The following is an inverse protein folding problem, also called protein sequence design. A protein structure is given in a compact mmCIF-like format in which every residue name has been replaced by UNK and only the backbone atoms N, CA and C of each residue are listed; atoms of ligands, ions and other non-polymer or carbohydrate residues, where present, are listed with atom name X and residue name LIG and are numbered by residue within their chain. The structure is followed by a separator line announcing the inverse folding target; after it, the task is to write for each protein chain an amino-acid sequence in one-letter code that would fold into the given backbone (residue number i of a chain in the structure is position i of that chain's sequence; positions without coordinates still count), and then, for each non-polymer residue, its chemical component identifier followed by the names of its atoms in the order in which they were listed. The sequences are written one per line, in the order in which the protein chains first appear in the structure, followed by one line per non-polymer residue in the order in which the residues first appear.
data_IF_660288075412
#
_entry.id   IF_660288075412
#
_cell.length_a   1.000
_cell.length_b   1.000
_cell.length_c   1.000
_cell.angle_alpha   90.00
_cell.angle_beta   90.00
_cell.angle_gamma   90.00
#
_symmetry.space_group_name_H-M   'P 1'
#
loop_
_entity.id
_entity.type
_entity.pdbx_description
1 polymer ?
#
# COMPACT_ATOMS: atom_id res chain seq x y z
N UNK A 1 -4.57 -19.39 -62.71
CA UNK A 1 -5.33 -18.68 -62.38
C UNK A 1 -5.63 -16.97 -61.99
N UNK A 2 -5.39 -16.83 -63.77
CA UNK A 2 -5.04 -15.49 -64.12
C UNK A 2 -6.42 -14.82 -63.91
N UNK A 3 -6.45 -13.48 -63.80
CA UNK A 3 -7.96 -12.55 -63.51
C UNK A 3 -9.10 -13.00 -63.26
N UNK A 4 -9.38 -14.10 -62.11
CA UNK A 4 -10.30 -15.09 -61.58
C UNK A 4 -11.33 -13.79 -60.83
N UNK A 5 -10.97 -12.91 -60.35
CA UNK A 5 -11.71 -12.09 -59.81
C UNK A 5 -11.57 -10.90 -59.56
N UNK A 6 -10.59 -10.08 -60.90
CA UNK A 6 -10.53 -8.76 -61.08
C UNK A 6 -12.11 -7.96 -61.46
N UNK A 7 -11.92 -6.84 -61.01
CA UNK A 7 -12.76 -6.08 -60.66
C UNK A 7 -14.36 -6.86 -59.59
N UNK A 8 -14.33 -7.62 -59.40
CA UNK A 8 -15.21 -8.20 -58.42
C UNK A 8 -15.19 -7.74 -56.82
N UNK A 9 -16.00 -6.31 -56.89
CA UNK A 9 -15.97 -5.69 -56.27
C UNK A 9 -16.33 -6.16 -54.78
N UNK A 10 -17.37 -7.11 -54.72
CA UNK A 10 -18.24 -7.40 -53.47
C UNK A 10 -17.59 -8.72 -53.64
N UNK A 11 -16.40 -9.14 -53.93
CA UNK A 11 -16.58 -10.56 -53.39
C UNK A 11 -15.62 -10.78 -52.37
N UNK A 12 -15.61 -11.89 -51.36
CA UNK A 12 -14.79 -11.73 -49.75
C UNK A 12 -14.98 -13.22 -49.40
N UNK A 13 -15.87 -14.34 -50.35
CA UNK A 13 -16.02 -15.55 -49.88
C UNK A 13 -14.21 -16.44 -49.47
N UNK A 14 -14.92 -17.31 -48.74
CA UNK A 14 -14.15 -17.97 -47.81
C UNK A 14 -13.11 -19.10 -49.14
N UNK A 15 -12.05 -18.89 -49.58
CA UNK A 15 -11.43 -19.79 -50.51
C UNK A 15 -9.52 -20.10 -49.76
N UNK A 16 -9.72 -19.95 -48.56
CA UNK A 16 -8.08 -20.55 -48.19
C UNK A 16 -7.91 -21.88 -48.11
N UNK A 17 -8.80 -23.06 -48.56
CA UNK A 17 -8.69 -24.21 -48.35
C UNK A 17 -8.25 -24.64 -49.50
N UNK A 18 -8.13 -23.57 -50.39
CA UNK A 18 -7.78 -24.19 -52.22
C UNK A 18 -6.63 -24.60 -52.11
N UNK A 19 -6.29 -25.60 -53.17
CA UNK A 19 -4.89 -26.13 -53.28
C UNK A 19 -3.94 -25.69 -54.56
N UNK A 20 -3.50 -24.97 -53.86
CA UNK A 20 -3.00 -24.01 -55.27
C UNK A 20 -1.28 -24.59 -55.22
N UNK A 21 -0.89 -25.84 -55.02
CA UNK A 21 0.56 -26.31 -55.09
C UNK A 21 0.65 -26.40 -56.50
N UNK A 22 -0.12 -26.28 -57.82
CA UNK A 22 0.54 -26.80 -59.02
C UNK A 22 0.07 -25.29 -59.80
N UNK A 23 0.10 -24.49 -59.39
CA UNK A 23 -0.40 -22.94 -60.06
C UNK A 23 0.84 -22.00 -60.05
N UNK A 24 0.72 -22.11 -61.33
CA UNK A 24 2.18 -21.75 -62.04
C UNK A 24 2.00 -20.15 -62.17
N UNK A 25 0.60 -19.25 -62.37
CA UNK A 25 0.52 -18.34 -62.77
C UNK A 25 -1.04 -17.45 -61.71
N UNK A 26 -0.85 -16.47 -61.04
CA UNK A 26 -1.93 -15.86 -60.84
C UNK A 26 -2.40 -13.90 -60.66
N UNK A 27 -1.67 -14.02 -62.54
CA UNK A 27 -1.92 -12.62 -62.84
C UNK A 27 -3.11 -11.64 -62.45
N UNK A 28 -3.38 -10.44 -62.15
CA UNK A 28 -4.87 -9.78 -61.57
C UNK A 28 -5.48 -10.38 -60.96
N UNK A 29 -4.95 -11.67 -60.21
CA UNK A 29 -6.45 -13.00 -59.42
C UNK A 29 -7.71 -11.86 -59.01
N UNK A 30 -6.94 -10.75 -58.08
CA UNK A 30 -7.72 -10.24 -56.57
C UNK A 30 -7.30 -8.64 -57.57
N UNK A 31 -7.44 -8.16 -58.58
CA UNK A 31 -6.98 -6.99 -59.17
C UNK A 31 -8.52 -6.14 -58.81
N UNK A 32 -8.30 -4.62 -58.37
CA UNK A 32 -9.55 -4.54 -58.09
C UNK A 32 -10.52 -4.88 -57.14
N UNK A 33 -10.63 -6.12 -56.55
CA UNK A 33 -11.21 -7.10 -55.46
C UNK A 33 -11.44 -5.88 -53.96
N UNK A 34 -12.25 -5.09 -54.34
CA UNK A 34 -12.05 -4.04 -53.13
C UNK A 34 -12.52 -4.59 -51.64
N UNK A 35 -13.57 -5.54 -51.20
CA UNK A 35 -13.93 -6.30 -50.64
C UNK A 35 -13.17 -7.31 -50.02
N UNK A 36 -12.24 -7.95 -50.89
CA UNK A 36 -11.29 -9.12 -50.73
C UNK A 36 -10.32 -8.92 -49.31
N UNK A 37 -10.71 -10.12 -48.32
CA UNK A 37 -10.16 -10.14 -47.22
C UNK A 37 -9.48 -11.31 -46.54
N UNK A 38 -9.84 -12.62 -46.99
CA UNK A 38 -9.73 -13.93 -46.80
C UNK A 38 -8.59 -14.32 -46.42
N UNK A 39 -8.12 -15.15 -45.83
CA UNK A 39 -6.75 -15.58 -45.33
C UNK A 39 -6.29 -16.39 -45.70
N UNK A 40 -5.33 -16.28 -47.15
CA UNK A 40 -4.60 -17.23 -47.86
C UNK A 40 -3.29 -17.32 -47.68
N UNK A 41 -2.51 -17.15 -46.57
CA UNK A 41 -1.46 -16.74 -46.05
C UNK A 41 -0.94 -18.36 -46.01
N UNK A 42 -1.71 -19.55 -45.86
CA UNK A 42 -1.01 -20.60 -46.21
C UNK A 42 -1.25 -21.21 -47.28
N UNK A 43 -1.43 -20.33 -48.82
CA UNK A 43 -1.04 -20.71 -49.98
C UNK A 43 0.01 -21.72 -50.30
N UNK A 44 -0.29 -23.16 -50.72
CA UNK A 44 1.30 -23.26 -51.37
C UNK A 44 1.22 -22.32 -52.81
N UNK A 45 2.33 -21.45 -52.52
CA UNK A 45 2.53 -20.19 -54.12
C UNK A 45 4.14 -21.17 -54.63
N UNK A 46 4.72 -21.96 -54.19
CA UNK A 46 6.42 -22.06 -54.39
C UNK A 46 6.43 -22.53 -55.97
N UNK A 47 5.60 -22.59 -57.06
CA UNK A 47 5.47 -22.89 -58.12
C UNK A 47 5.04 -21.77 -58.55
N UNK A 48 4.59 -20.88 -58.49
CA UNK A 48 3.63 -19.70 -59.40
C UNK A 48 5.09 -18.12 -59.66
N UNK A 49 5.13 -18.43 -60.82
CA UNK A 49 6.20 -17.81 -60.99
C UNK A 49 5.56 -15.95 -61.68
N UNK A 50 4.32 -15.95 -61.70
CA UNK A 50 3.75 -14.62 -61.84
C UNK A 50 2.84 -14.01 -61.35
N UNK A 51 2.47 -12.98 -60.43
CA UNK A 51 2.26 -12.46 -59.46
C UNK A 51 1.85 -10.95 -60.22
N UNK A 52 2.05 -10.62 -60.86
CA UNK A 52 1.87 -9.23 -61.63
C UNK A 52 0.13 -8.98 -61.15
N UNK A 53 0.07 -7.67 -60.24
CA UNK A 53 -1.16 -6.65 -60.01
C UNK A 53 -1.88 -7.81 -59.59
N UNK A 54 -1.77 -8.51 -59.06
CA UNK A 54 -2.28 -9.83 -57.62
C UNK A 54 -3.45 -9.01 -57.20
N UNK A 55 -3.01 -8.35 -56.39
CA UNK A 55 -3.49 -7.62 -55.53
C UNK A 55 -4.11 -6.16 -55.43
N UNK A 56 -3.59 -5.60 -56.37
CA UNK A 56 -3.38 -4.14 -57.01
C UNK A 56 -5.11 -3.52 -57.00
N UNK A 57 -4.84 -2.74 -55.94
CA UNK A 57 -6.31 -1.73 -55.52
C UNK A 57 -7.66 -2.63 -54.79
N UNK A 58 -6.97 -3.84 -54.22
CA UNK A 58 -7.74 -4.60 -53.06
C UNK A 58 -7.88 -3.87 -51.82
N UNK A 59 -8.56 -3.15 -51.64
CA UNK A 59 -8.16 -2.25 -50.74
C UNK A 59 -9.00 -2.59 -48.74
N UNK A 60 -9.42 -3.53 -49.09
CA UNK A 60 -9.60 -4.12 -47.97
C UNK A 60 -8.91 -5.27 -47.75
N UNK A 61 -7.71 -5.84 -48.83
CA UNK A 61 -6.92 -6.98 -48.73
C UNK A 61 -5.74 -6.50 -47.01
N UNK A 62 -5.81 -7.50 -45.83
CA UNK A 62 -5.10 -7.23 -45.06
C UNK A 62 -4.50 -8.39 -44.45
N UNK A 63 -3.81 -9.14 -44.96
CA UNK A 63 -3.19 -10.59 -44.69
C UNK A 63 -2.03 -10.64 -44.62
N UNK A 64 -1.00 -11.20 -43.81
CA UNK A 64 0.37 -11.41 -43.63
C UNK A 64 0.62 -12.41 -44.59
N UNK A 65 2.04 -12.33 -45.81
CA UNK A 65 2.39 -13.20 -46.64
C UNK A 65 3.80 -13.75 -46.39
N UNK A 66 3.97 -13.62 -45.30
CA UNK A 66 5.34 -14.04 -45.06
C UNK A 66 5.60 -15.46 -44.99
N UNK A 67 5.04 -16.28 -44.90
CA UNK A 67 4.74 -17.90 -44.61
C UNK A 67 5.10 -17.91 -46.21
N UNK A 68 4.88 -17.54 -47.32
CA UNK A 68 4.89 -17.95 -48.79
C UNK A 68 6.67 -17.89 -49.68
N UNK A 69 6.72 -19.35 -49.99
CA UNK A 69 7.74 -19.13 -50.39
C UNK A 69 7.53 -19.02 -51.88
N UNK A 70 8.62 -17.69 -52.44
CA UNK A 70 8.83 -17.45 -53.58
C UNK A 70 9.11 -18.13 -54.36
N UNK A 71 8.69 -18.34 -55.29
CA UNK A 71 9.75 -19.11 -56.49
C UNK A 71 11.03 -18.04 -57.18
N UNK A 72 11.94 -18.66 -57.90
CA UNK A 72 12.99 -18.26 -57.74
C UNK A 72 12.80 -17.12 -58.90
N UNK A 73 11.77 -17.42 -60.01
CA UNK A 73 11.29 -16.19 -60.94
C UNK A 73 10.14 -15.64 -60.93
N UNK A 74 10.10 -15.21 -59.48
CA UNK A 74 8.43 -14.56 -59.64
C UNK A 74 8.96 -13.39 -60.14
N UNK A 75 7.28 -12.51 -61.21
CA UNK A 75 6.86 -11.90 -61.00
C UNK A 75 5.98 -11.03 -60.28
N UNK A 76 6.55 -10.00 -59.64
CA UNK A 76 5.72 -9.10 -58.08
C UNK A 76 5.48 -7.59 -58.49
N UNK A 77 5.40 -7.47 -59.38
CA UNK A 77 5.13 -5.87 -60.21
C UNK A 77 4.30 -5.51 -60.17
N UNK A 78 3.71 -4.29 -59.36
CA UNK A 78 2.62 -3.92 -59.05
C UNK A 78 1.54 -4.77 -58.39
N UNK A 79 2.30 -5.82 -57.26
CA UNK A 79 1.54 -7.37 -57.11
C UNK A 79 0.83 -6.37 -55.85
N UNK A 80 1.33 -5.45 -54.81
CA UNK A 80 0.50 -4.46 -53.73
C UNK A 80 0.28 -3.19 -54.05
N UNK A 81 0.22 -2.90 -55.14
CA UNK A 81 0.35 -1.14 -55.24
C UNK A 81 -1.27 -0.98 -54.80
N UNK A 82 -1.63 -0.08 -53.39
CA UNK A 82 -2.95 0.51 -53.47
C UNK A 82 -3.81 -0.83 -52.95
N UNK A 83 -3.27 -1.80 -52.25
CA UNK A 83 -3.61 -2.85 -51.39
C UNK A 83 -4.09 -1.98 -50.03
N UNK A 84 -4.96 -2.51 -49.55
CA UNK A 84 -5.29 -2.62 -47.77
C UNK A 84 -4.51 -2.81 -46.60
N UNK A 85 -3.24 -3.35 -46.63
CA UNK A 85 -2.58 -3.97 -46.41
C UNK A 85 -2.03 -3.28 -45.04
N UNK A 86 -1.81 -3.78 -43.74
CA UNK A 86 -1.93 -2.95 -42.80
C UNK A 86 -0.61 -2.57 -42.52
N UNK A 87 0.65 -1.71 -41.95
CA UNK A 87 1.68 -1.52 -41.57
C UNK A 87 2.29 -2.78 -40.72
N UNK A 88 1.80 -3.55 -39.98
CA UNK A 88 2.13 -4.92 -39.45
C UNK A 88 2.44 -5.54 -40.35
N UNK A 89 1.25 -6.19 -41.43
CA UNK A 89 1.03 -7.38 -42.21
C UNK A 89 1.97 -6.85 -43.74
N UNK A 90 2.12 -5.77 -43.71
CA UNK A 90 3.20 -5.65 -44.67
C UNK A 90 4.99 -5.52 -44.00
N UNK A 91 5.20 -4.98 -42.60
CA UNK A 91 5.93 -5.62 -42.46
C UNK A 91 6.34 -6.69 -41.81
N UNK A 92 5.81 -7.49 -41.45
CA UNK A 92 5.69 -9.41 -41.18
C UNK A 92 6.22 -9.78 -42.44
N UNK A 93 5.29 -9.44 -44.02
CA UNK A 93 5.47 -10.05 -44.67
C UNK A 93 7.40 -9.43 -45.19
N UNK A 94 7.31 -8.05 -45.43
CA UNK A 94 9.35 -7.86 -45.86
C UNK A 94 10.27 -8.81 -44.94
N UNK A 95 9.95 -8.99 -43.79
CA UNK A 95 10.48 -9.32 -42.39
C UNK A 95 11.26 -10.98 -42.98
N UNK A 96 9.80 -11.47 -42.91
CA UNK A 96 9.83 -13.03 -43.71
C UNK A 96 10.74 -13.16 -44.90
N UNK A 97 10.13 -12.09 -46.13
CA UNK A 97 10.72 -12.28 -46.81
C UNK A 97 12.31 -11.82 -47.35
N UNK A 98 12.51 -11.21 -46.18
CA UNK A 98 14.10 -10.49 -46.05
C UNK A 98 15.28 -11.90 -45.93
N UNK A 99 14.51 -13.36 -45.32
CA UNK A 99 15.36 -14.24 -44.91
C UNK A 99 15.03 -15.25 -46.39
N UNK A 100 14.08 -15.33 -47.01
CA UNK A 100 13.80 -16.17 -48.75
C UNK A 100 15.43 -15.93 -49.30
N UNK A 101 15.56 -17.26 -49.86
CA UNK A 101 16.80 -17.12 -50.96
C UNK A 101 16.44 -16.45 -52.35
N UNK A 102 15.52 -15.42 -52.40
CA UNK A 102 14.83 -14.69 -53.64
C UNK A 102 15.88 -13.23 -54.01
N UNK A 103 16.22 -13.40 -55.33
CA UNK A 103 17.14 -12.09 -55.12
C UNK A 103 16.61 -10.88 -56.52
N UNK A 104 16.64 -9.94 -56.75
CA UNK A 104 16.38 -8.75 -57.91
C UNK A 104 15.18 -9.08 -57.95
N UNK A 105 14.15 -8.62 -57.64
CA UNK A 105 12.54 -8.22 -57.91
C UNK A 105 12.73 -6.82 -57.59
N UNK A 106 11.52 -7.11 -58.64
CA UNK A 106 10.58 -5.26 -58.50
C UNK A 106 9.09 -5.92 -57.19
N UNK A 107 9.11 -5.00 -56.29
CA UNK A 107 7.95 -5.27 -55.75
C UNK A 107 7.43 -4.11 -55.87
N UNK A 108 5.98 -3.99 -56.84
CA UNK A 108 4.73 -2.94 -56.49
C UNK A 108 4.26 -2.65 -55.17
N UNK A 109 4.38 -1.85 -54.04
CA UNK A 109 3.62 -1.61 -52.87
C UNK A 109 3.00 -0.23 -52.47
N UNK A 110 2.41 0.70 -53.57
CA UNK A 110 2.75 1.92 -53.75
C UNK A 110 1.23 2.13 -52.51
N UNK A 111 1.36 3.11 -51.81
CA UNK A 111 0.48 3.71 -50.87
C UNK A 111 0.85 2.84 -49.36
N UNK A 112 1.49 1.45 -49.69
CA UNK A 112 1.94 0.75 -48.26
C UNK A 112 2.99 1.58 -47.43
N UNK A 113 2.99 1.21 -46.15
CA UNK A 113 3.87 2.26 -44.98
C UNK A 113 4.32 0.98 -44.63
N UNK A 114 5.93 0.35 -43.92
CA UNK A 114 6.43 -0.60 -43.36
C UNK A 114 7.11 0.38 -41.79
N UNK A 115 6.91 -0.99 -40.68
CA UNK A 115 7.29 -0.22 -39.35
C UNK A 115 8.84 0.01 -38.96
N UNK A 116 9.39 0.46 -38.03
CA UNK A 116 10.64 0.71 -37.84
C UNK A 116 11.06 -1.32 -37.63
N UNK A 117 10.17 -1.42 -36.94
CA UNK A 117 10.68 -2.95 -36.72
C UNK A 117 11.40 -4.01 -38.67
N UNK A 118 10.62 -3.12 -39.18
CA UNK A 118 10.95 -3.84 -41.00
C UNK A 118 12.23 -3.15 -41.21
N UNK A 119 12.78 -1.83 -41.00
CA UNK A 119 13.67 -1.07 -40.92
C UNK A 119 15.14 -2.33 -41.84
N UNK A 120 15.30 -3.05 -40.65
CA UNK A 120 16.82 -4.06 -40.98
C UNK A 120 16.35 -5.08 -42.54
N UNK A 121 15.18 -5.36 -42.29
CA UNK A 121 14.57 -6.47 -43.34
C UNK A 121 14.44 -5.87 -44.79
N UNK A 122 14.22 -4.37 -44.55
CA UNK A 122 13.55 -3.58 -45.95
C UNK A 122 15.27 -3.30 -46.43
N UNK A 123 16.30 -3.03 -45.53
CA UNK A 123 17.64 -2.68 -46.06
C UNK A 123 17.90 -4.04 -46.74
N UNK A 124 18.16 -5.18 -45.92
CA UNK A 124 18.19 -6.18 -46.69
C UNK A 124 18.29 -6.96 -48.06
N UNK A 125 16.63 -6.75 -48.18
CA UNK A 125 15.83 -6.90 -49.37
C UNK A 125 16.63 -5.75 -50.75
N UNK A 126 16.70 -4.52 -50.15
CA UNK A 126 16.73 -3.21 -51.28
C UNK A 126 18.57 -3.41 -51.83
N UNK A 127 18.93 -3.44 -50.68
CA UNK A 127 20.82 -3.36 -50.78
C UNK A 127 21.19 -4.06 -52.14
N UNK A 128 21.97 -3.27 -52.99
CA UNK A 128 22.73 -4.44 -54.36
C UNK A 128 23.42 -5.47 -53.37
N UNK A 129 22.91 -6.99 -54.30
CA UNK A 129 23.79 -7.89 -54.26
C UNK A 129 25.06 -7.83 -54.72
N UNK A 130 25.74 -7.35 -55.03
CA UNK A 130 26.98 -7.09 -54.70
C UNK A 130 27.32 -6.59 -53.39
N UNK A 131 27.19 -6.10 -52.28
CA UNK A 131 26.70 -5.15 -51.13
C UNK A 131 26.03 -6.60 -50.17
N UNK A 132 25.93 -7.65 -50.03
CA UNK A 132 25.65 -8.73 -49.68
C UNK A 132 24.04 -8.32 -49.18
N UNK A 133 22.99 -7.53 -49.91
CA UNK A 133 22.02 -7.40 -50.14
C UNK A 133 20.85 -8.29 -50.97
N UNK A 134 19.82 -8.24 -51.58
CA UNK A 134 18.78 -9.04 -52.26
C UNK A 134 18.60 -8.30 -53.35
N UNK A 135 19.56 -6.92 -53.88
CA UNK A 135 18.62 -6.05 -54.55
C UNK A 135 17.18 -5.96 -55.32
N UNK A 136 16.30 -6.20 -54.54
CA UNK A 136 14.62 -5.97 -54.57
C UNK A 136 15.20 -4.47 -55.17
N UNK A 137 14.07 -3.83 -56.11
CA UNK A 137 13.45 -2.71 -56.03
C UNK A 137 12.13 -2.36 -55.53
N UNK A 138 11.85 -2.15 -54.47
CA UNK A 138 10.50 -1.68 -54.00
C UNK A 138 9.90 -0.86 -53.79
N UNK A 139 8.93 0.17 -54.64
CA UNK A 139 7.80 0.73 -55.11
C UNK A 139 6.78 0.94 -53.72
N UNK A 140 7.21 1.57 -52.75
CA UNK A 140 5.90 1.67 -51.66
C UNK A 140 6.29 3.30 -51.00
N UNK A 141 5.21 3.60 -49.65
CA UNK A 141 5.32 5.03 -49.31
C UNK A 141 6.54 5.45 -48.23
N UNK A 142 7.60 4.42 -48.11
CA UNK A 142 8.27 4.70 -47.12
C UNK A 142 8.31 3.72 -45.69
N UNK A 143 8.99 4.17 -44.67
CA UNK A 143 8.56 3.79 -43.29
C UNK A 143 7.99 5.14 -42.60
N UNK A 144 6.97 4.39 -41.97
CA UNK A 144 5.95 5.29 -40.96
C UNK A 144 6.37 6.10 -40.08
N UNK A 145 7.75 5.52 -39.44
CA UNK A 145 8.44 5.91 -38.36
C UNK A 145 7.93 5.56 -36.99
N UNK A 146 7.28 4.55 -36.79
CA UNK A 146 6.95 3.76 -35.30
C UNK A 146 6.87 2.38 -35.80
N UNK A 147 7.21 1.45 -34.74
CA UNK A 147 6.99 0.01 -34.67
C UNK A 147 5.71 -0.40 -34.72
N UNK A 148 4.92 -1.32 -35.78
CA UNK A 148 3.97 -1.32 -36.60
C UNK A 148 3.12 -2.41 -35.62
N UNK A 149 3.91 -3.09 -34.95
CA UNK A 149 3.19 -3.93 -33.65
C UNK A 149 3.62 -4.15 -32.57
N UNK A 150 3.91 -2.64 -31.49
CA UNK A 150 4.09 -1.90 -30.48
C UNK A 150 3.35 -2.05 -29.72
N UNK A 151 3.40 -2.36 -28.44
CA UNK A 151 2.52 -2.59 -27.00
C UNK A 151 3.10 -1.97 -26.40
N UNK A 152 2.61 0.02 -26.20
CA UNK A 152 3.07 0.19 -25.13
C UNK A 152 3.21 -0.03 -23.46
N UNK A 153 4.57 0.02 -22.94
CA UNK A 153 4.40 -0.84 -21.36
C UNK A 153 3.63 -0.17 -20.43
N UNK A 154 3.19 -0.99 -19.75
CA UNK A 154 1.71 -0.68 -18.31
C UNK A 154 2.77 -0.71 -16.86
N UNK A 155 2.51 0.15 -16.29
CA UNK A 155 2.96 0.70 -15.48
C UNK A 155 1.72 0.96 -14.35
N UNK A 156 1.86 0.28 -13.31
CA UNK A 156 0.33 0.53 -12.17
C UNK A 156 1.44 0.56 -11.08
N UNK A 157 0.96 1.75 -10.18
CA UNK A 157 1.22 1.65 -8.95
C UNK A 157 0.25 1.42 -7.93
N UNK A 158 1.05 0.79 -6.78
CA UNK A 158 -0.18 0.53 -6.19
C UNK A 158 -1.50 1.60 -5.32
N UNK A 159 -2.18 1.06 -4.54
CA UNK A 159 -3.40 1.74 -3.79
C UNK A 159 -3.16 2.65 -2.52
N UNK A 160 -3.39 3.83 -2.70
CA UNK A 160 -3.39 4.79 -1.28
C UNK A 160 -2.25 5.44 -1.69
N UNK A 161 -1.53 6.05 -0.71
CA UNK A 161 -0.75 7.06 -0.29
C UNK A 161 0.20 6.19 0.23
N UNK A 162 1.79 7.00 -0.36
CA UNK A 162 2.95 6.85 0.86
C UNK A 162 3.02 8.00 1.57
N UNK A 163 3.26 7.63 2.64
CA UNK A 163 4.15 8.68 4.06
C UNK A 163 5.28 9.24 4.11
N UNK A 164 5.63 10.70 3.59
CA UNK A 164 7.08 10.85 4.13
C UNK A 164 7.09 11.87 4.93
N UNK A 165 8.36 12.10 5.62
CA UNK A 165 8.55 13.34 6.28
C UNK A 165 9.57 14.13 5.61
N UNK A 166 9.66 15.10 6.77
CA UNK A 166 10.47 15.98 6.28
C UNK A 166 11.99 15.61 6.90
N UNK A 167 12.52 14.70 7.15
CA UNK A 167 13.64 14.46 7.43
C UNK A 167 14.66 13.39 6.46
N UNK A 168 13.68 12.27 5.81
CA UNK A 168 14.82 11.23 5.15
C UNK A 168 13.33 10.95 3.76
N UNK A 169 14.28 10.42 2.78
CA UNK A 169 14.06 9.88 1.60
C UNK A 169 13.00 9.06 1.97
N UNK A 170 12.19 8.79 1.40
CA UNK A 170 11.15 8.02 1.03
C UNK A 170 11.29 6.78 -0.12
N UNK A 171 10.61 5.78 -0.09
CA UNK A 171 10.50 4.98 -1.85
C UNK A 171 8.96 5.32 -1.82
N UNK A 172 9.07 6.09 -3.15
CA UNK A 172 7.58 6.41 -3.61
C UNK A 172 6.60 5.48 -4.03
N UNK A 173 6.61 4.02 -4.30
CA UNK A 173 6.07 2.76 -4.15
C UNK A 173 6.93 1.77 -4.36
N UNK A 174 6.98 1.02 -3.27
CA UNK A 174 8.06 -0.01 -3.58
C UNK A 174 7.22 -1.27 -4.13
N UNK A 175 6.14 -1.19 -4.52
CA UNK A 175 5.34 -2.53 -5.20
C UNK A 175 5.00 -2.36 -6.56
N UNK A 176 5.41 -1.21 -7.34
CA UNK A 176 4.39 -0.48 -8.28
C UNK A 176 5.10 -2.34 -9.61
N UNK A 177 4.19 -2.68 -10.42
CA UNK A 177 4.64 -3.16 -11.33
C UNK A 177 4.54 -2.32 -12.92
N UNK A 178 5.70 -3.20 -13.32
CA UNK A 178 5.87 -2.79 -14.65
C UNK A 178 5.68 -3.95 -15.76
N UNK A 179 5.22 -4.26 -17.04
CA UNK A 179 4.39 -4.93 -17.99
C UNK A 179 4.90 -4.68 -19.50
N UNK A 180 5.62 -5.30 -20.13
CA UNK A 180 5.68 -4.97 -21.62
C UNK A 180 4.90 -6.09 -22.43
N UNK A 181 4.05 -6.52 -23.39
CA UNK A 181 3.58 -7.63 -24.33
C UNK A 181 4.82 -7.79 -25.45
N UNK A 182 5.51 -6.88 -25.42
CA UNK A 182 6.51 -7.61 -26.72
C UNK A 182 8.14 -6.90 -26.46
N UNK A 183 7.89 -6.11 -25.72
CA UNK A 183 9.18 -5.65 -24.88
C UNK A 183 9.62 -6.45 -23.74
N UNK A 184 11.29 -7.37 -24.01
CA UNK A 184 11.60 -7.71 -22.83
C UNK A 184 12.78 -6.81 -22.00
N UNK A 185 12.91 -5.89 -22.64
CA UNK A 185 13.72 -4.62 -22.16
C UNK A 185 13.10 -3.34 -22.24
N UNK A 186 13.72 -2.60 -21.31
CA UNK A 186 12.77 -1.03 -22.26
C UNK A 186 14.20 0.06 -22.20
N UNK A 187 13.83 1.74 -22.84
CA UNK A 187 15.04 2.16 -22.77
C UNK A 187 14.93 3.39 -21.81
N UNK A 188 14.15 4.07 -20.93
CA UNK A 188 13.69 5.05 -20.32
C UNK A 188 12.75 4.71 -19.61
N UNK A 189 12.78 5.73 -18.51
CA UNK A 189 11.74 6.10 -17.48
C UNK A 189 11.42 7.52 -17.34
N UNK A 190 10.37 8.19 -16.60
CA UNK A 190 10.36 9.54 -16.22
C UNK A 190 9.56 9.56 -14.70
N UNK A 191 10.23 10.11 -14.12
CA UNK A 191 9.14 9.70 -12.50
C UNK A 191 9.17 11.75 -12.21
N UNK A 192 8.09 11.68 -11.82
CA UNK A 192 8.18 13.89 -11.70
C UNK A 192 7.05 13.73 -10.95
N UNK A 193 7.29 15.06 -10.04
CA UNK A 193 6.31 15.54 -9.14
C UNK A 193 5.35 16.35 -9.79
N UNK A 194 4.10 16.09 -10.08
CA UNK A 194 3.31 16.56 -10.99
C UNK A 194 2.34 17.49 -10.23
N UNK A 195 1.84 17.23 -9.02
CA UNK A 195 1.00 18.40 -8.17
C UNK A 195 1.87 18.96 -7.18
N UNK A 196 2.05 20.02 -7.06
CA UNK A 196 2.23 21.30 -5.43
C UNK A 196 3.35 20.80 -5.97
N UNK A 197 4.80 20.64 -6.67
CA UNK A 197 6.28 20.41 -7.16
C UNK A 197 6.74 21.61 -6.51
N UNK A 198 7.62 21.52 -5.30
CA UNK A 198 8.62 23.14 -4.33
C UNK A 198 10.11 22.92 -5.41
N UNK A 199 10.56 24.08 -5.59
CA UNK A 199 12.01 24.29 -5.30
C UNK A 199 12.69 23.27 -4.21
N UNK A 200 13.68 22.73 -4.56
CA UNK A 200 14.25 21.80 -3.83
C UNK A 200 14.10 20.57 -3.33
N UNK A 201 12.29 20.39 -3.92
CA UNK A 201 11.64 18.88 -3.40
C UNK A 201 12.88 17.89 -4.68
N UNK A 202 12.87 16.64 -3.79
CA UNK A 202 14.01 15.93 -4.86
C UNK A 202 13.79 14.17 -4.81
N UNK A 203 13.71 13.90 -6.27
CA UNK A 203 13.51 12.88 -6.85
C UNK A 203 14.73 12.13 -6.52
N UNK A 204 15.14 10.89 -6.17
CA UNK A 204 16.16 10.18 -6.55
C UNK A 204 16.41 8.77 -6.58
N UNK A 205 17.49 8.37 -7.40
CA UNK A 205 17.75 7.42 -7.79
C UNK A 205 19.25 6.72 -7.71
N UNK A 206 19.65 5.72 -6.96
CA UNK A 206 21.12 5.30 -6.81
C UNK A 206 21.56 3.93 -7.68
N UNK A 207 21.93 4.03 -8.93
CA UNK A 207 22.61 3.09 -10.25
C UNK A 207 23.08 2.19 -8.80
N UNK A 208 23.28 0.83 -9.38
CA UNK A 208 23.57 -0.52 -8.58
C UNK A 208 23.16 -1.48 -9.48
N UNK A 209 23.78 -2.74 -8.88
CA UNK A 209 23.66 -3.94 -9.88
C UNK A 209 22.67 -4.66 -9.99
N UNK A 210 21.85 -4.16 -9.11
CA UNK A 210 20.43 -4.81 -9.35
C UNK A 210 19.63 -3.85 -10.46
N UNK A 211 19.93 -3.10 -11.13
CA UNK A 211 19.27 -1.96 -12.01
C UNK A 211 19.89 -1.94 -13.25
N UNK A 212 20.86 -3.20 -13.54
CA UNK A 212 21.45 -3.20 -14.80
C UNK A 212 22.29 -1.88 -15.00
N UNK A 213 21.93 -1.52 -16.33
CA UNK A 213 22.76 -0.22 -16.92
C UNK A 213 21.76 1.10 -16.62
N UNK A 214 20.74 1.17 -16.11
CA UNK A 214 19.88 2.43 -15.68
C UNK A 214 20.82 3.39 -14.50
N UNK A 215 20.81 4.63 -15.84
CA UNK A 215 21.68 5.54 -14.91
C UNK A 215 20.02 6.85 -15.26
N UNK A 216 20.52 7.61 -13.99
CA UNK A 216 19.47 8.67 -14.10
C UNK A 216 20.12 10.65 -13.73
N UNK A 217 19.07 11.16 -14.39
CA UNK A 217 19.37 13.02 -14.11
C UNK A 217 18.01 13.63 -13.76
N UNK A 218 18.31 14.24 -12.39
CA UNK A 218 17.31 14.86 -12.03
C UNK A 218 17.20 16.30 -12.33
N UNK A 219 16.19 16.87 -13.20
CA UNK A 219 15.87 18.41 -12.83
C UNK A 219 14.91 18.91 -11.79
N UNK A 220 15.96 19.84 -10.99
CA UNK A 220 15.66 20.60 -9.93
C UNK A 220 14.62 21.51 -10.16
N UNK A 221 14.73 22.07 -11.22
CA UNK A 221 13.56 23.35 -11.74
C UNK A 221 12.24 22.39 -12.38
N UNK A 222 12.16 21.59 -12.72
CA UNK A 222 11.02 20.75 -12.91
C UNK A 222 10.68 19.80 -12.15
N UNK A 223 11.30 19.09 -11.53
CA UNK A 223 10.82 18.36 -10.51
C UNK A 223 11.12 16.61 -11.18
N UNK A 224 12.32 16.59 -12.35
CA UNK A 224 11.70 15.32 -13.05
C UNK A 224 12.83 14.92 -13.03
N UNK A 225 12.66 13.51 -12.42
CA UNK A 225 13.50 12.51 -12.37
C UNK A 225 13.75 11.33 -13.56
N UNK A 226 14.46 11.92 -14.68
CA UNK A 226 14.77 10.96 -15.97
C UNK A 226 16.16 9.81 -16.02
N UNK A 227 15.17 8.70 -16.11
CA UNK A 227 16.28 7.42 -15.91
C UNK A 227 16.43 6.64 -17.68
N UNK A 228 17.35 6.43 -17.48
CA UNK A 228 17.61 6.09 -19.27
C UNK A 228 18.54 4.59 -19.23
N UNK A 229 18.11 3.68 -19.63
CA UNK A 229 19.46 2.62 -20.62
C UNK A 229 20.04 2.50 -21.64
N UNK A 230 21.16 2.77 -21.22
CA UNK A 230 21.99 2.49 -22.73
C UNK A 230 21.30 1.37 -23.60
N UNK A 231 21.69 1.81 -24.89
CA UNK A 231 20.84 0.64 -25.73
C UNK A 231 19.85 -0.08 -25.53
N UNK A 232 18.61 0.64 -24.77
CA UNK A 232 17.96 -0.09 -24.26
C UNK A 232 17.83 -1.81 -23.42
N UNK A 233 19.23 -1.92 -22.98
CA UNK A 233 19.01 -3.50 -22.34
C UNK A 233 19.15 -3.68 -21.25
N UNK A 234 18.54 -2.93 -20.45
CA UNK A 234 17.78 -2.93 -18.88
C UNK A 234 17.03 -3.68 -19.41
N UNK A 235 16.75 -5.25 -18.56
CA UNK A 235 15.13 -5.99 -18.72
C UNK A 235 14.34 -5.52 -17.73
N UNK A 236 12.99 -5.59 -18.17
CA UNK A 236 11.52 -5.70 -17.43
C UNK A 236 11.78 -5.78 -16.12
N UNK A 237 12.66 -6.43 -14.87
CA UNK A 237 12.86 -6.95 -14.28
C UNK A 237 13.62 -5.86 -13.03
N UNK A 238 14.76 -5.69 -14.12
CA UNK A 238 15.46 -4.32 -13.65
C UNK A 238 14.91 -2.78 -13.62
N UNK A 239 14.12 -2.61 -14.07
CA UNK A 239 13.44 -1.56 -14.37
C UNK A 239 12.38 -0.99 -13.50
N UNK A 240 11.52 -2.24 -13.10
CA UNK A 240 10.54 -2.55 -11.81
C UNK A 240 11.20 -2.34 -10.77
N UNK A 241 12.51 -3.08 -10.70
CA UNK A 241 12.98 -2.40 -9.71
C UNK A 241 13.87 -1.65 -9.60
N UNK A 242 14.33 -0.71 -10.42
CA UNK A 242 14.68 0.58 -10.63
C UNK A 242 13.77 1.55 -10.14
N UNK A 243 12.51 1.55 -10.29
CA UNK A 243 11.57 2.67 -10.09
C UNK A 243 10.72 2.40 -8.79
N UNK A 244 10.92 0.73 -8.47
CA UNK A 244 10.35 0.67 -6.80
C UNK A 244 11.71 1.19 -5.94
N UNK A 245 12.79 1.25 -6.44
CA UNK A 245 13.50 2.23 -5.45
C UNK A 245 13.64 3.45 -5.52
N UNK A 246 12.78 4.15 -6.64
CA UNK A 246 13.27 5.77 -6.74
C UNK A 246 12.30 6.12 -5.39
N UNK A 247 13.10 7.21 -5.05
CA UNK A 247 12.91 7.95 -3.33
C UNK A 247 12.16 9.04 -3.82
N UNK A 248 11.74 9.87 -3.11
CA UNK A 248 11.07 11.24 -2.53
C UNK A 248 10.92 11.88 -1.33
N UNK A 249 12.07 12.59 -1.72
CA UNK A 249 12.39 13.77 -0.46
C UNK A 249 11.91 15.40 -0.43
N UNK A 250 11.14 15.88 0.38
CA UNK A 250 10.68 16.80 0.57
C UNK A 250 11.80 17.83 0.75
N UNK A 251 11.68 19.01 0.23
CA UNK A 251 12.49 20.43 0.63
C UNK A 251 11.74 21.08 1.94
N UNK A 252 10.16 21.63 1.44
CA UNK A 252 9.64 21.88 2.98
C UNK A 252 8.13 22.08 2.95
N UNK A 253 7.29 22.56 3.37
CA UNK A 253 5.95 22.47 3.11
C UNK A 253 4.98 20.99 3.91
N UNK A 254 3.98 20.89 3.94
CA UNK A 254 3.18 19.97 4.67
C UNK A 254 2.12 19.49 3.72
N UNK A 255 2.01 19.85 2.41
CA UNK A 255 1.16 19.38 1.40
C UNK A 255 1.12 18.41 0.51
N UNK A 256 0.14 17.20 0.82
CA UNK A 256 -0.04 15.90 -0.12
C UNK A 256 0.50 16.94 -1.62
N UNK A 257 1.50 15.99 -2.42
CA UNK A 257 2.21 15.59 -3.69
C UNK A 257 1.64 14.66 -4.44
N UNK A 258 1.55 14.90 -5.85
CA UNK A 258 1.19 13.61 -6.41
C UNK A 258 2.71 13.53 -7.52
N UNK A 259 3.06 12.32 -7.07
CA UNK A 259 4.32 11.85 -7.96
C UNK A 259 3.88 11.01 -9.43
N UNK A 260 4.43 11.37 -10.36
CA UNK A 260 3.78 10.28 -11.57
C UNK A 260 4.82 9.40 -11.86
N UNK A 261 4.37 8.45 -12.98
CA UNK A 261 5.38 7.43 -13.22
C UNK A 261 4.82 7.34 -14.78
N UNK A 262 6.13 7.11 -15.49
CA UNK A 262 6.07 7.12 -17.26
C UNK A 262 7.39 5.55 -17.43
N UNK A 263 7.06 4.67 -18.28
CA UNK A 263 8.02 3.78 -19.08
C UNK A 263 8.14 3.99 -20.09
N UNK A 264 9.35 3.75 -21.09
CA UNK A 264 9.53 4.00 -22.36
C UNK A 264 10.15 2.70 -22.86
N UNK A 265 9.62 2.04 -23.85
CA UNK A 265 10.39 0.41 -24.93
C UNK A 265 11.03 0.98 -25.71
N UNK A 266 10.91 2.39 -25.81
CA UNK A 266 11.98 2.88 -27.34
C UNK A 266 11.38 3.44 -28.67
N UNK A 267 10.04 2.88 -28.35
CA UNK A 267 8.50 3.33 -29.67
C UNK A 267 7.81 4.49 -28.55
N UNK A 268 7.31 3.85 -27.67
CA UNK A 268 6.17 4.37 -26.88
C UNK A 268 6.21 4.63 -25.81
N UNK A 269 5.37 5.37 -24.58
CA UNK A 269 5.45 5.78 -23.60
C UNK A 269 4.17 5.15 -22.66
N UNK A 270 4.11 5.03 -21.21
CA UNK A 270 3.01 4.02 -20.83
C UNK A 270 2.31 5.08 -20.77
N UNK A 271 0.85 4.95 -20.28
CA UNK A 271 0.09 6.02 -19.70
C UNK A 271 0.66 6.40 -17.83
N UNK A 272 0.54 7.68 -18.07
CA UNK A 272 0.68 8.31 -16.80
C UNK A 272 0.38 7.42 -15.34
N UNK A 273 1.15 6.70 -14.75
CA UNK A 273 0.52 6.06 -13.10
C UNK A 273 0.57 7.24 -12.68
N UNK A 274 0.22 7.30 -11.12
CA UNK A 274 0.18 8.60 -10.06
C UNK A 274 0.34 7.82 -9.11
N UNK A 275 1.31 8.09 -7.72
CA UNK A 275 1.05 7.61 -6.16
C UNK A 275 1.46 9.30 -5.51
N UNK A 276 -0.13 8.32 -4.84
CA UNK A 276 -0.13 10.25 -3.86
C UNK A 276 0.87 10.56 -2.62
N UNK A 277 1.63 11.17 -2.21
CA UNK A 277 2.72 11.43 -1.69
C UNK A 277 1.84 12.30 -0.23
N UNK A 278 1.37 11.70 0.60
CA UNK A 278 0.91 12.67 2.02
C UNK A 278 2.34 12.93 3.12
N UNK A 279 2.23 13.66 3.09
CA UNK A 279 3.06 14.26 4.67
C UNK A 279 2.39 13.21 5.89
N UNK A 280 3.02 12.90 6.33
CA UNK A 280 3.69 12.63 7.68
C UNK A 280 3.16 13.46 8.90
N UNK A 281 1.88 13.78 9.31
CA UNK A 281 1.10 15.17 9.85
C UNK A 281 1.41 14.13 11.17
N UNK A 282 2.57 14.22 11.62
CA UNK A 282 3.10 14.31 13.03
C UNK A 282 2.44 15.42 13.92
N UNK A 283 1.18 15.74 13.72
CA UNK A 283 0.59 17.28 14.48
C UNK A 283 -0.36 16.52 15.83
N UNK A 284 -0.19 16.29 17.09
CA UNK A 284 -0.23 16.56 18.53
C UNK A 284 -2.06 16.73 18.62
N UNK A 285 -2.67 16.17 19.29
CA UNK A 285 -3.53 16.76 20.05
C UNK A 285 -3.44 18.03 20.47
N UNK A 286 -4.05 19.49 20.55
CA UNK A 286 -3.84 20.83 21.85
C UNK A 286 -4.63 19.67 23.22
N UNK A 287 -3.95 19.39 23.81
CA UNK A 287 -4.28 19.18 25.38
C UNK A 287 -4.43 20.06 26.23
N UNK A 288 -5.86 20.46 26.65
CA UNK A 288 -6.04 21.92 27.52
C UNK A 288 -5.71 21.38 28.56
N UNK A 289 -6.07 19.84 29.06
CA UNK A 289 -5.92 19.77 30.81
C UNK A 289 -6.46 18.17 30.44
N UNK A 290 -5.28 17.75 31.65
CA UNK A 290 -5.70 16.26 32.20
C UNK A 290 -5.49 16.34 33.88
N UNK A 291 -6.53 15.27 34.45
CA UNK A 291 -6.36 15.71 36.01
C UNK A 291 -6.75 13.97 36.20
N UNK A 292 -6.64 14.18 37.50
CA UNK A 292 -6.58 12.54 38.29
C UNK A 292 -7.23 12.93 39.65
N UNK A 293 -8.12 12.88 39.92
CA UNK A 293 -9.33 12.53 41.41
C UNK A 293 -9.64 11.86 41.95
N UNK A 294 -9.23 11.34 43.23
CA UNK A 294 -9.42 10.19 44.12
C UNK A 294 -10.86 10.22 44.58
N UNK A 295 -11.55 9.14 44.28
CA UNK A 295 -12.96 8.91 44.35
C UNK A 295 -12.87 7.84 45.87
N UNK A 296 -14.04 7.13 46.19
CA UNK A 296 -13.89 6.49 47.31
C UNK A 296 -13.61 5.20 47.19
N UNK A 297 -13.18 4.83 45.84
CA UNK A 297 -12.74 3.45 45.81
C UNK A 297 -12.22 2.96 44.13
N UNK A 298 -12.43 4.16 43.48
CA UNK A 298 -11.97 4.58 42.27
C UNK A 298 -11.29 5.90 41.53
N UNK A 299 -10.03 6.16 41.03
CA UNK A 299 -9.37 7.30 40.33
C UNK A 299 -10.32 7.67 39.21
N UNK A 300 -10.96 9.06 39.11
CA UNK A 300 -11.62 9.74 37.80
C UNK A 300 -10.48 10.55 36.97
N UNK A 301 -10.53 10.21 36.06
CA UNK A 301 -9.51 10.51 34.83
C UNK A 301 -10.04 11.38 34.43
N UNK A 302 -10.14 12.60 33.68
CA UNK A 302 -10.49 13.91 33.07
C UNK A 302 -9.44 14.33 32.15
N UNK A 303 -9.81 14.66 30.99
CA UNK A 303 -9.34 15.78 30.12
C UNK A 303 -9.75 16.48 29.21
N UNK A 304 -9.28 17.70 28.54
CA UNK A 304 -10.02 18.11 27.39
C UNK A 304 -9.09 18.78 26.30
N UNK A 305 -9.45 18.32 25.34
CA UNK A 305 -8.58 18.74 23.84
C UNK A 305 -8.89 20.12 23.36
N UNK A 306 -8.56 21.22 22.82
CA UNK A 306 -8.63 22.25 21.90
C UNK A 306 -8.73 22.04 20.59
N UNK A 307 -8.11 20.75 20.01
CA UNK A 307 -8.27 20.27 18.91
C UNK A 307 -7.45 18.84 18.61
N UNK A 308 -8.10 17.94 17.78
CA UNK A 308 -7.56 16.70 17.21
C UNK A 308 -7.62 16.61 16.27
N UNK A 309 -6.32 15.64 16.33
CA UNK A 309 -6.22 15.44 14.41
C UNK A 309 -6.02 14.12 14.14
N UNK A 310 -7.04 13.60 13.35
CA UNK A 310 -6.33 11.91 13.11
C UNK A 310 -6.21 11.08 14.12
N UNK A 311 -6.97 11.57 15.59
CA UNK A 311 -6.91 10.87 16.59
C UNK A 311 -7.86 9.62 16.94
N UNK A 312 -6.95 8.73 17.21
CA UNK A 312 -8.13 7.45 16.66
C UNK A 312 -8.91 7.26 18.32
N UNK A 313 -8.13 6.57 19.62
CA UNK A 313 -8.30 7.01 20.65
C UNK A 313 -6.98 7.58 21.93
N UNK A 314 -7.40 7.61 22.52
CA UNK A 314 -6.78 8.05 23.80
C UNK A 314 -6.10 6.64 24.71
N UNK A 315 -4.95 6.48 25.04
CA UNK A 315 -4.90 5.71 25.68
C UNK A 315 -4.50 5.84 27.26
N UNK A 316 -4.81 5.22 27.79
CA UNK A 316 -4.44 5.76 29.64
C UNK A 316 -3.51 4.79 30.02
N UNK A 317 -2.38 5.00 30.81
CA UNK A 317 -1.26 3.71 31.60
C UNK A 317 -0.86 4.25 32.95
N UNK A 318 -1.22 3.27 33.56
CA UNK A 318 -0.82 3.22 35.37
C UNK A 318 0.44 2.63 35.53
N UNK A 319 1.32 3.58 36.72
CA UNK A 319 2.09 2.75 37.44
C UNK A 319 2.60 2.85 38.75
N UNK A 320 2.82 2.13 39.48
CA UNK A 320 3.10 2.67 41.10
C UNK A 320 5.00 3.09 41.31
N UNK A 321 5.58 3.00 40.40
CA UNK A 321 7.01 2.75 40.06
C UNK A 321 7.44 4.03 39.30
N UNK A 322 6.73 4.39 38.40
CA UNK A 322 7.58 5.61 37.58
C UNK A 322 7.46 5.08 36.44
N UNK A 323 8.34 4.09 36.23
CA UNK A 323 8.73 3.36 35.04
C UNK A 323 7.89 2.27 34.13
N UNK A 324 7.31 1.19 34.96
CA UNK A 324 6.33 0.16 33.91
C UNK A 324 4.96 0.58 34.29
N UNK A 325 4.73 0.93 32.72
CA UNK A 325 3.41 1.66 32.93
C UNK A 325 2.46 0.58 32.49
N UNK A 326 0.82 0.52 32.54
CA UNK A 326 0.41 -0.53 32.27
C UNK A 326 -1.15 0.08 31.27
N UNK A 327 -1.51 -0.52 30.54
CA UNK A 327 -2.62 -0.01 29.77
C UNK A 327 -4.01 -0.56 30.82
N UNK A 328 -4.55 0.61 31.20
CA UNK A 328 -6.12 0.79 31.72
C UNK A 328 -7.20 0.99 31.03
N UNK A 329 -7.11 2.02 30.25
CA UNK A 329 -8.29 2.63 29.59
C UNK A 329 -7.76 2.82 28.04
N UNK A 330 -8.89 2.56 27.01
CA UNK A 330 -8.87 3.32 25.96
C UNK A 330 -9.57 3.93 25.78
N UNK A 331 -9.99 5.26 25.43
CA UNK A 331 -11.13 6.08 25.16
C UNK A 331 -11.07 6.69 23.76
N UNK A 332 -12.39 5.82 22.65
CA UNK A 332 -12.07 6.81 21.15
C UNK A 332 -11.64 8.46 21.01
N UNK A 333 -11.48 8.62 20.09
CA UNK A 333 -11.40 10.42 20.00
C UNK A 333 -12.35 10.37 19.09
N UNK A 334 -12.01 11.98 18.55
CA UNK A 334 -13.13 12.34 17.36
C UNK A 334 -12.49 12.38 16.16
N UNK A 335 -11.88 11.59 16.02
CA UNK A 335 -10.71 12.04 14.78
C UNK A 335 -10.28 13.06 14.48
N UNK A 336 -10.49 14.00 13.69
CA UNK A 336 -9.99 15.67 13.48
C UNK A 336 -11.21 15.83 13.69
N UNK A 337 -11.35 17.40 14.37
CA UNK A 337 -12.00 18.20 14.60
C UNK A 337 -10.68 19.57 15.25
N UNK A 338 -11.39 20.87 15.56
CA UNK A 338 -11.07 22.02 15.99
C UNK A 338 -11.98 22.27 17.02
N UNK A 339 -12.85 21.68 17.06
CA UNK A 339 -14.10 21.54 18.66
C UNK A 339 -13.05 21.63 19.98
N UNK A 340 -13.53 21.72 20.89
CA UNK A 340 -12.96 21.65 22.32
C UNK A 340 -13.95 20.50 22.74
N UNK A 341 -13.18 19.31 22.96
CA UNK A 341 -13.57 17.70 23.39
C UNK A 341 -13.23 17.87 24.71
N UNK A 342 -14.10 17.03 25.47
CA UNK A 342 -13.96 16.86 26.91
C UNK A 342 -14.27 14.96 27.25
N UNK A 343 -13.60 14.43 28.35
CA UNK A 343 -13.34 12.74 28.00
C UNK A 343 -13.05 12.74 29.33
N UNK A 344 -13.34 11.52 29.92
CA UNK A 344 -13.16 10.79 30.99
C UNK A 344 -12.82 9.39 31.31
N UNK A 345 -12.35 8.79 31.94
CA UNK A 345 -12.42 7.28 32.33
C UNK A 345 -12.18 7.24 33.72
N UNK A 346 -12.31 5.96 34.17
CA UNK A 346 -11.90 4.96 35.58
C UNK A 346 -10.86 4.51 35.76
N UNK A 347 -10.19 4.80 36.92
CA UNK A 347 -9.19 3.36 37.56
C UNK A 347 -10.29 2.62 38.25
N UNK A 348 -10.67 1.40 38.25
CA UNK A 348 -11.57 1.04 38.80
C UNK A 348 -10.91 0.29 40.21
N UNK A 349 -9.50 0.28 40.24
CA UNK A 349 -8.88 -0.43 40.97
C UNK A 349 -7.33 -0.12 41.22
N UNK A 350 -7.77 1.11 41.46
CA UNK A 350 -6.23 1.95 42.16
C UNK A 350 -5.49 1.32 42.80
N UNK A 351 -3.96 1.55 43.00
CA UNK A 351 -3.34 0.91 44.15
C UNK A 351 -2.77 2.18 45.20
N UNK A 352 -3.19 1.36 46.63
CA UNK A 352 -2.70 2.25 47.51
C UNK A 352 -1.45 2.85 47.57
N UNK A 353 -1.26 3.76 47.73
CA UNK A 353 0.11 4.86 47.64
C UNK A 353 0.02 5.57 46.63
N UNK A 354 1.33 5.95 46.07
CA UNK A 354 1.12 7.09 44.94
C UNK A 354 1.06 6.35 43.71
N UNK A 355 0.30 6.92 42.81
CA UNK A 355 -0.06 6.10 41.65
C UNK A 355 0.36 7.30 40.72
N UNK A 356 1.19 6.58 39.51
CA UNK A 356 1.21 7.95 38.02
C UNK A 356 0.52 7.34 36.96
N UNK A 357 -0.14 8.44 36.33
CA UNK A 357 -1.17 8.28 34.94
C UNK A 357 -0.34 8.78 34.07
N UNK A 358 -0.71 8.37 32.87
CA UNK A 358 -0.31 9.17 31.76
C UNK A 358 -1.14 9.00 30.56
N UNK A 359 -1.30 9.68 30.13
CA UNK A 359 -2.48 9.77 28.75
C UNK A 359 -1.34 9.83 27.60
N UNK A 360 -2.11 8.92 26.84
CA UNK A 360 -1.19 8.89 25.40
C UNK A 360 -2.00 9.23 24.49
N UNK A 361 -2.33 9.73 23.09
CA UNK A 361 -2.76 9.59 22.02
C UNK A 361 -2.57 8.60 20.99
N UNK A 362 -3.73 8.08 20.09
CA UNK A 362 -3.00 6.76 19.04
C UNK A 362 -4.28 7.46 18.02
N UNK A 363 -3.26 7.04 16.68
CA UNK A 363 -3.49 8.21 15.35
C UNK A 363 -4.70 6.47 14.93
N UNK A 364 -5.21 7.02 13.94
CA UNK A 364 -5.86 6.18 12.74
C UNK A 364 -4.85 5.30 11.98
N UNK A 365 -3.62 5.32 11.92
CA UNK A 365 -2.08 4.98 11.83
C UNK A 365 -1.96 3.71 12.35
N UNK A 366 -1.76 3.99 14.05
CA UNK A 366 -1.48 3.37 14.72
C UNK A 366 0.02 3.89 15.89
N UNK A 367 0.10 4.92 14.97
CA UNK A 367 1.23 5.71 16.08
C UNK A 367 0.90 6.49 17.58
N UNK A 368 1.46 6.48 18.09
CA UNK A 368 1.55 6.84 19.49
C UNK A 368 2.21 8.25 19.99
N UNK A 369 1.43 9.04 20.97
CA UNK A 369 2.61 10.46 21.24
C UNK A 369 2.08 10.21 22.96
N UNK A 370 2.87 10.79 23.84
CA UNK A 370 2.60 11.02 24.85
C UNK A 370 2.27 12.46 25.19
N UNK A 371 1.23 12.61 25.46
CA UNK A 371 1.10 14.51 25.63
C UNK A 371 1.16 14.57 27.13
N UNK A 372 0.49 13.65 28.11
CA UNK A 372 0.70 14.51 29.50
C UNK A 372 0.90 13.02 30.65
N UNK A 373 1.73 13.47 31.94
CA UNK A 373 1.88 12.43 32.73
C UNK A 373 1.42 13.45 34.24
N UNK A 374 0.45 12.03 35.13
CA UNK A 374 0.34 12.89 36.51
C UNK A 374 0.62 12.15 38.16
N UNK A 375 0.60 12.39 38.97
CA UNK A 375 0.66 11.91 40.34
C UNK A 375 -0.84 12.01 40.26
N UNK A 376 -1.32 10.95 41.47
CA UNK A 376 -2.06 10.74 42.41
C UNK A 376 -2.12 10.10 43.43
N UNK A 377 -2.46 10.48 44.44
CA UNK A 377 -2.07 9.67 45.61
C UNK A 377 -3.64 9.06 46.38
N UNK A 378 -3.34 7.80 46.31
CA UNK A 378 -4.64 7.32 46.47
C UNK A 378 -4.38 6.39 48.19
N UNK A 379 -5.41 7.22 49.12
CA UNK A 379 -5.04 6.49 50.79
C UNK A 379 -6.42 5.67 50.70
N UNK A 380 -6.71 4.21 50.92
CA UNK A 380 -8.04 3.74 51.21
C UNK A 380 -8.06 3.58 52.34
N UNK A 381 -7.15 4.33 53.07
CA UNK A 381 -7.07 4.33 55.13
C UNK A 381 -8.15 5.61 55.58
N UNK A 382 -9.42 5.53 55.44
CA UNK A 382 -10.55 6.00 56.17
C UNK A 382 -10.47 5.49 57.70
N UNK A 383 -10.54 5.59 58.65
CA UNK A 383 -10.04 5.36 60.02
C UNK A 383 -11.18 4.24 60.27
N UNK A 384 -11.28 3.09 60.92
CA UNK A 384 -12.25 2.40 61.75
C UNK A 384 -13.04 2.58 62.46
N UNK A 385 -13.84 3.23 63.18
CA UNK A 385 -14.70 3.52 64.11
C UNK A 385 -15.56 1.99 64.52
N UNK A 386 -15.65 2.63 65.47
CA UNK A 386 -16.12 1.23 66.46
C UNK A 386 -17.33 1.55 67.16
N UNK A 387 -18.05 1.06 67.21
CA UNK A 387 -19.93 1.16 68.22
C UNK A 387 -20.20 0.53 68.98
N UNK A 388 -19.84 0.34 70.18
CA UNK A 388 -20.73 -0.54 71.07
C UNK A 388 -22.43 -0.99 71.28
N UNK A 389 -23.20 -1.81 70.69
CA UNK A 389 -24.46 -1.39 70.96
C UNK A 389 -25.39 -3.33 71.54
N UNK A 390 -25.74 -3.65 72.09
CA UNK A 390 -26.00 -2.19 73.31
C UNK A 390 -24.88 -2.93 74.61
N UNK A 391 -25.18 -2.58 75.57
CA UNK A 391 -24.17 -3.30 77.14
C UNK A 391 -24.46 -4.36 77.40
N UNK A 392 -22.98 -5.02 77.58
CA UNK A 392 -22.96 -6.86 77.22
C UNK A 392 -24.72 -7.35 78.15
N UNK A 393 -25.60 -8.00 77.38
CA UNK A 393 -26.52 -8.99 77.83
C UNK A 393 -25.66 -10.27 77.92
N UNK A 394 -25.61 -10.85 78.76
CA UNK A 394 -24.94 -12.03 79.16
C UNK A 394 -23.91 -12.25 78.28
N UNK A 395 -22.58 -12.85 78.48
CA UNK A 395 -21.72 -13.82 77.81
C UNK A 395 -21.29 -13.48 75.88
N UNK A 396 -21.95 -12.13 75.58
CA UNK A 396 -21.65 -11.76 74.28
C UNK A 396 -21.33 -10.26 74.25
N UNK A 397 -20.52 -9.75 73.48
CA UNK A 397 -20.24 -8.45 73.35
C UNK A 397 -20.52 -7.67 71.65
N UNK A 398 -21.09 -6.62 71.37
CA UNK A 398 -21.67 -6.87 69.85
C UNK A 398 -20.25 -5.56 69.50
N UNK A 399 -19.72 -6.20 68.68
CA UNK A 399 -18.62 -5.31 68.10
C UNK A 399 -19.04 -4.43 66.44
N UNK A 400 -19.33 -3.24 66.55
CA UNK A 400 -20.02 -2.46 64.85
C UNK A 400 -18.88 -1.79 64.66
N UNK A 401 -18.58 -2.72 63.56
CA UNK A 401 -16.80 -1.93 62.84
C UNK A 401 -17.64 -1.47 61.54
N UNK A 402 -17.66 -0.05 61.04
CA UNK A 402 -18.01 0.70 60.35
C UNK A 402 -16.48 1.08 59.57
N UNK A 403 -16.43 0.86 58.62
CA UNK A 403 -15.06 0.99 57.66
C UNK A 403 -15.15 0.14 56.46
N UNK A 404 -13.93 0.58 55.31
CA UNK A 404 -13.79 -0.61 54.16
C UNK A 404 -12.73 -1.00 54.37
N UNK A 405 -12.13 -2.66 54.38
CA UNK A 405 -10.80 -3.16 54.08
C UNK A 405 -11.09 -4.53 55.29
N UNK A 406 -9.75 -5.31 54.77
CA UNK A 406 -9.60 -6.23 55.43
C UNK A 406 -8.38 -6.19 56.85
N UNK A 407 -8.76 -6.37 57.86
CA UNK A 407 -7.60 -5.89 58.80
C UNK A 407 -7.47 -7.00 59.86
N UNK A 408 -6.15 -7.26 60.10
CA UNK A 408 -5.91 -8.18 61.49
C UNK A 408 -6.28 -7.66 62.86
N UNK A 409 -6.83 -7.71 64.07
CA UNK A 409 -6.88 -7.20 64.74
C UNK A 409 -7.18 -7.72 65.67
N UNK A 410 -6.47 -7.56 66.98
CA UNK A 410 -6.40 -7.73 68.65
C UNK A 410 -7.36 -7.63 69.70
N UNK A 411 -8.22 -8.27 70.08
CA UNK A 411 -9.22 -7.80 70.57
C UNK A 411 -8.03 -8.20 72.18
N UNK A 412 -8.72 -6.94 73.64
CA UNK A 412 -8.20 -8.06 74.89
C UNK A 412 -9.19 -7.15 75.63
N UNK A 413 -9.94 -7.73 76.29
CA UNK A 413 -10.63 -7.17 77.84
C UNK A 413 -9.66 -7.36 78.63
N UNK A 414 -9.47 -6.34 79.64
CA UNK A 414 -8.85 -6.48 81.34
C UNK A 414 -9.38 -5.83 82.06
N UNK A 415 -9.53 -6.06 83.25
CA UNK A 415 -9.77 -5.86 84.56
C UNK A 415 -9.46 -4.88 85.11
N UNK A 416 -10.17 -3.75 86.04
CA UNK A 416 -9.43 -2.79 86.64
C UNK A 416 -7.94 -2.57 87.10
N UNK A 417 -7.74 -3.47 87.66
CA UNK A 417 -6.12 -4.42 88.13
C UNK A 417 -4.66 -4.49 86.92
N UNK A 418 -5.81 -4.45 85.12
CA UNK A 418 -5.37 -4.71 84.44
C UNK A 418 -4.61 -6.03 83.73
N UNK A 419 -5.65 -6.83 84.40
CA UNK A 419 -5.09 -8.53 84.09
C UNK A 419 -6.02 -8.98 82.77
N UNK A 420 -5.75 -8.93 82.29
CA UNK A 420 -6.42 -9.67 80.32
C UNK A 420 -7.09 -10.62 81.36
N UNK A 421 -8.76 -10.89 80.92
CA UNK A 421 -9.84 -11.88 81.04
C UNK A 421 -10.31 -11.84 79.66
N UNK A 422 -9.83 -11.84 78.96
CA UNK A 422 -10.27 -12.01 77.43
C UNK A 422 -9.11 -11.79 76.51
N UNK A 423 -8.77 -12.67 75.60
CA UNK A 423 -8.02 -12.11 74.11
C UNK A 423 -8.68 -12.79 73.14
N UNK A 424 -8.69 -12.31 71.75
CA UNK A 424 -9.35 -12.94 70.65
C UNK A 424 -8.30 -12.09 69.59
N UNK A 425 -7.67 -12.74 68.09
CA UNK A 425 -7.16 -12.09 67.24
C UNK A 425 -8.42 -12.25 66.44
N UNK A 426 -8.94 -11.31 65.74
CA UNK A 426 -9.93 -11.42 65.10
C UNK A 426 -9.37 -10.81 63.53
N UNK A 427 -10.16 -11.28 61.95
CA UNK A 427 -9.94 -10.75 60.95
C UNK A 427 -11.16 -10.47 59.95
N UNK A 428 -11.26 -8.70 60.22
CA UNK A 428 -12.18 -7.92 59.85
C UNK A 428 -12.56 -8.57 58.85
N UNK A 429 -13.08 -8.76 57.67
CA UNK A 429 -13.09 -8.95 56.31
C UNK A 429 -14.15 -7.18 55.78
N UNK A 430 -13.63 -7.02 54.77
CA UNK A 430 -14.46 -5.71 54.04
C UNK A 430 -16.45 -6.03 53.96
N UNK A 431 -16.66 -7.19 53.87
CA UNK A 431 -18.37 -7.57 53.60
C UNK A 431 -18.84 -7.89 55.48
N UNK A 432 -18.20 -7.73 56.23
CA UNK A 432 -18.62 -8.02 57.51
C UNK A 432 -18.42 -6.98 58.52
N UNK A 433 -19.63 -6.09 59.00
CA UNK A 433 -20.40 -4.69 59.66
C UNK A 433 -20.31 -4.70 60.69
N UNK A 434 -20.70 -6.26 61.47
CA UNK A 434 -21.00 -6.32 62.82
C UNK A 434 -20.42 -7.46 63.14
N UNK A 435 -18.89 -7.57 64.37
CA UNK A 435 -18.93 -8.78 65.07
C UNK A 435 -19.59 -9.32 66.54
N UNK A 436 -19.97 -10.45 66.48
CA UNK A 436 -20.43 -10.93 67.84
C UNK A 436 -18.97 -11.51 68.85
N UNK A 437 -18.57 -11.19 69.56
CA UNK A 437 -17.54 -11.22 70.33
C UNK A 437 -18.13 -12.38 71.28
N UNK A 438 -17.52 -13.77 71.45
CA UNK A 438 -18.50 -14.92 72.69
C UNK A 438 -17.32 -15.16 73.16
N UNK A 439 -17.66 -14.56 74.40
CA UNK A 439 -16.94 -14.72 75.82
C UNK A 439 -16.67 -16.50 75.98
N UNK A 440 -15.76 -16.62 76.25
CA UNK A 440 -15.54 -18.18 77.11
C UNK A 440 -16.24 -18.56 78.39
N UNK A 441 -16.76 -17.62 79.18
CA UNK A 441 -17.71 -17.24 80.71
C UNK A 441 -17.90 -15.79 80.97
N UNK A 442 -19.16 -15.46 81.14
CA UNK A 442 -19.52 -14.21 81.38
C UNK A 442 -18.85 -13.99 82.62
N UNK A 443 -18.61 -11.94 82.01
CA UNK A 443 -17.84 -11.06 82.70
C UNK A 443 -18.32 -10.95 84.19
N UNK A 444 -17.54 -11.27 85.78
CA UNK A 444 -18.27 -11.02 86.96
C UNK A 444 -18.74 -9.49 86.98
N UNK A 445 -19.92 -9.11 87.83
CA UNK A 445 -20.38 -7.76 87.78
C UNK A 445 -18.96 -6.70 88.32
N UNK A 446 -18.89 -5.98 87.06
CA UNK A 446 -17.57 -4.87 87.62
C UNK A 446 -17.03 -4.17 86.32
N UNK A 447 -16.10 -3.31 86.45
CA UNK A 447 -15.56 -2.38 85.29
C UNK A 447 -14.46 -3.19 85.05
N UNK A 448 -14.78 -3.38 83.59
CA UNK A 448 -13.27 -3.58 82.30
C UNK A 448 -13.05 -2.89 81.55
N UNK A 449 -12.46 -2.76 80.56
CA UNK A 449 -11.56 -2.36 80.00
C UNK A 449 -11.10 -2.93 78.32
N UNK A 450 -12.18 -2.69 77.07
CA UNK A 450 -11.78 -3.43 75.71
C UNK A 450 -10.56 -2.34 75.00
N UNK A 451 -9.79 -3.03 74.56
CA UNK A 451 -8.76 -2.77 73.57
C UNK A 451 -9.38 -3.34 72.43
N UNK A 452 -9.31 -2.42 71.39
CA UNK A 452 -9.12 -2.99 69.95
C UNK A 452 -8.27 -2.61 69.56
N UNK A 453 -7.05 -3.18 68.72
CA UNK A 453 -5.63 -2.90 68.23
C UNK A 453 -5.47 -3.65 66.80
N UNK A 454 -4.99 -2.54 65.72
CA UNK A 454 -5.03 -3.60 64.37
C UNK A 454 -4.57 -2.17 63.80
N UNK A 455 -3.40 -2.78 62.38
CA UNK A 455 -2.86 -1.80 62.19
C UNK A 455 -3.47 -0.55 61.66
N UNK A 456 -3.58 0.81 62.12
CA UNK A 456 -3.96 1.48 61.73
C UNK A 456 -5.28 2.18 62.76
N UNK A 457 -5.28 1.32 63.65
CA UNK A 457 -6.95 0.96 64.71
C UNK A 457 -6.22 0.64 65.88
N UNK A 458 -6.57 2.14 67.06
CA UNK A 458 -6.16 1.63 68.30
C UNK A 458 -8.14 2.43 68.57
N UNK A 459 -8.39 1.55 69.68
CA UNK A 459 -9.72 1.86 70.87
C UNK A 459 -9.19 1.65 71.69
N UNK A 460 -9.68 2.16 72.71
CA UNK A 460 -10.36 1.62 74.19
C UNK A 460 -11.47 2.51 74.51
N UNK A 461 -12.22 1.12 75.23
CA UNK A 461 -13.58 1.59 75.72
C UNK A 461 -13.69 0.86 76.62
N UNK A 462 -14.48 1.77 77.51
CA UNK A 462 -14.90 1.21 78.98
C UNK A 462 -16.23 0.19 79.17
N UNK A 463 -15.94 -1.13 79.82
CA UNK A 463 -16.91 -1.81 80.07
C UNK A 463 -17.81 -1.91 81.05
N UNK A 464 -18.91 -1.78 82.13
CA UNK A 464 -19.83 -2.39 82.52
C UNK A 464 -20.15 -2.96 82.76
N UNK A 465 -19.82 -4.17 83.20
CA UNK A 465 -20.63 -5.99 83.03
C UNK A 465 -21.44 -5.40 85.12
N UNK A 466 -23.07 -5.64 84.65
CA UNK A 466 -23.99 -5.83 85.71
C UNK A 466 -23.99 -6.82 85.80
#
# INVERSE_FOLDING_TARGET
MDNMFIGATAFNQSIGNWNTANVTSMISMFNGATAFNQNIGNWNIALVTNMTSMFNGATAFNVNLGAWQLAATVNLTSMLNNSGMSCSNYSKTLIAWSNLSVTGRVLGATALKYGTNATAAYATLTTAIGSGGKGWTITDAGANGSNCDNASPILTTSSGSTIYNNSTGVAVDNTLTLTDADNTTLAGAKVSITNNYAVGDVLAFTAGAAYGNITSTYNSTTGILTLSSASASATLAEWQAALRSVTFKVASGVNTKTVSFEAYDGDAYSTIATKTMDVDQVLSVNLISFTATAQANRALLQWSTGAELNNSYFEIERTTDGANFTSIAKVTGKGTTNQTNRYSAYDLAPINGVNYYRLKQVDLDGKTTLLETRELRFSLDKQLTITLYPNPVSETINLVFSGYGDIDTKVVITNILGQAVHHEDLKINAAQSDYRLNLTKALTPGQYILRVNGKGLSQTIKLIAK
#
